data_IF_846071428737
#
_entry.id   IF_846071428737
#
_cell.length_a   1.000
_cell.length_b   1.000
_cell.length_c   1.000
_cell.angle_alpha   90.00
_cell.angle_beta   90.00
_cell.angle_gamma   90.00
#
_symmetry.space_group_name_H-M   'P 1'
#
loop_
_entity.id
_entity.type
_entity.pdbx_description
1 polymer ?
#
# COMPACT_ATOMS: atom_id res chain seq x y z
N UNK A 1 -37.99 -7.45 -82.06
CA UNK A 1 -37.14 -8.13 -83.17
C UNK A 1 -38.12 -9.36 -83.41
N UNK A 2 -38.20 -9.81 -84.69
CA UNK A 2 -38.20 -11.42 -85.42
C UNK A 2 -37.09 -11.67 -85.67
N UNK A 3 -36.96 -12.84 -85.38
CA UNK A 3 -35.74 -13.87 -85.24
C UNK A 3 -36.20 -15.40 -86.14
N UNK A 4 -35.26 -16.05 -86.29
CA UNK A 4 -36.14 -17.12 -87.45
C UNK A 4 -35.83 -18.73 -86.21
N UNK A 5 -36.62 -18.81 -85.85
CA UNK A 5 -36.53 -20.12 -85.04
C UNK A 5 -35.61 -21.47 -85.57
N UNK A 6 -34.42 -21.65 -84.98
CA UNK A 6 -33.75 -22.75 -85.20
C UNK A 6 -33.97 -23.99 -85.73
N UNK A 7 -34.98 -24.81 -85.39
CA UNK A 7 -35.88 -25.55 -85.73
C UNK A 7 -36.64 -25.65 -86.67
N UNK A 8 -37.69 -24.40 -87.03
CA UNK A 8 -38.34 -24.38 -88.12
C UNK A 8 -37.76 -23.36 -89.41
N UNK A 9 -37.09 -22.32 -89.01
CA UNK A 9 -36.44 -21.32 -89.48
C UNK A 9 -37.70 -20.47 -90.23
N UNK A 10 -39.18 -20.31 -89.25
CA UNK A 10 -40.12 -19.63 -89.19
C UNK A 10 -40.01 -18.50 -88.39
N UNK A 11 -40.23 -17.26 -88.87
CA UNK A 11 -39.98 -15.83 -88.29
C UNK A 11 -40.72 -16.14 -86.64
N UNK A 12 -40.09 -15.74 -85.79
CA UNK A 12 -40.60 -15.51 -84.56
C UNK A 12 -39.90 -14.62 -83.64
N UNK A 13 -41.20 -14.49 -82.80
CA UNK A 13 -40.75 -13.00 -81.94
C UNK A 13 -39.24 -13.61 -81.01
N UNK A 14 -38.28 -13.00 -81.21
CA UNK A 14 -37.39 -12.63 -79.92
C UNK A 14 -37.53 -12.69 -78.52
N UNK A 15 -38.91 -12.69 -77.93
CA UNK A 15 -39.45 -12.56 -76.82
C UNK A 15 -40.07 -13.64 -76.54
N UNK A 16 -40.68 -14.65 -77.47
CA UNK A 16 -41.39 -15.46 -77.32
C UNK A 16 -40.68 -16.81 -76.45
N UNK A 17 -41.24 -17.26 -75.38
CA UNK A 17 -40.81 -18.66 -74.43
C UNK A 17 -40.45 -19.71 -75.63
N UNK A 18 -41.05 -20.19 -76.29
CA UNK A 18 -41.28 -20.82 -77.59
C UNK A 18 -41.93 -20.94 -78.92
N UNK A 19 -41.32 -21.31 -79.83
CA UNK A 19 -41.78 -21.49 -81.46
C UNK A 19 -43.35 -21.47 -81.34
N UNK A 20 -44.55 -20.46 -81.85
CA UNK A 20 -45.68 -21.05 -82.01
C UNK A 20 -45.80 -22.18 -83.09
N UNK A 21 -44.59 -21.56 -84.28
CA UNK A 21 -44.59 -23.02 -85.23
C UNK A 21 -44.47 -24.57 -84.54
N UNK A 22 -43.72 -24.95 -84.22
CA UNK A 22 -42.81 -26.27 -83.88
C UNK A 22 -42.68 -26.24 -82.52
N UNK A 23 -43.01 -25.45 -81.26
CA UNK A 23 -42.77 -25.48 -80.12
C UNK A 23 -41.55 -25.92 -79.27
N UNK A 24 -40.56 -24.98 -80.15
CA UNK A 24 -39.26 -25.20 -79.97
C UNK A 24 -38.69 -24.52 -78.86
N UNK A 25 -38.11 -24.61 -77.62
CA UNK A 25 -37.84 -24.07 -76.63
C UNK A 25 -37.03 -22.65 -77.38
N UNK A 26 -37.78 -21.51 -77.40
CA UNK A 26 -36.67 -20.38 -77.50
C UNK A 26 -36.27 -19.74 -75.48
N UNK A 27 -34.82 -19.47 -76.23
CA UNK A 27 -33.83 -19.05 -74.87
C UNK A 27 -34.05 -17.47 -74.52
N UNK A 28 -35.01 -17.57 -73.40
CA UNK A 28 -35.65 -16.39 -72.39
C UNK A 28 -34.18 -15.49 -71.93
N UNK A 29 -33.91 -14.22 -72.44
CA UNK A 29 -32.76 -14.30 -71.45
C UNK A 29 -32.75 -13.57 -70.01
N UNK A 30 -32.13 -14.42 -69.66
CA UNK A 30 -31.83 -14.57 -68.03
C UNK A 30 -31.87 -13.43 -67.66
N UNK A 31 -33.07 -12.94 -67.04
CA UNK A 31 -32.87 -11.99 -65.98
C UNK A 31 -31.94 -11.90 -64.88
N UNK A 32 -30.92 -10.75 -65.23
CA UNK A 32 -30.04 -10.49 -64.13
C UNK A 32 -30.66 -10.52 -62.73
N UNK A 33 -30.33 -11.10 -61.94
CA UNK A 33 -31.02 -10.76 -60.63
C UNK A 33 -30.32 -9.84 -60.15
N UNK A 34 -31.37 -8.94 -59.86
CA UNK A 34 -30.39 -7.94 -59.01
C UNK A 34 -30.25 -8.25 -57.52
N UNK A 35 -29.11 -7.64 -56.98
CA UNK A 35 -28.49 -7.68 -56.27
C UNK A 35 -29.51 -7.64 -55.03
N UNK A 36 -29.64 -8.53 -54.01
CA UNK A 36 -30.66 -8.63 -52.89
C UNK A 36 -29.81 -7.59 -52.02
N UNK A 37 -30.91 -6.23 -51.80
CA UNK A 37 -30.49 -5.63 -50.78
C UNK A 37 -30.45 -6.51 -49.66
N UNK A 38 -29.37 -5.91 -49.03
CA UNK A 38 -28.96 -6.82 -47.43
C UNK A 38 -29.82 -6.71 -46.74
N UNK A 39 -30.10 -7.61 -45.92
CA UNK A 39 -31.70 -6.96 -44.47
C UNK A 39 -30.64 -6.44 -44.09
N UNK A 40 -31.65 -5.22 -43.91
CA UNK A 40 -31.92 -4.01 -43.20
C UNK A 40 -31.14 -4.19 -41.64
N UNK A 41 -30.05 -3.83 -41.26
CA UNK A 41 -30.37 -4.87 -39.42
C UNK A 41 -31.14 -4.13 -38.36
N UNK A 42 -31.55 -4.98 -38.26
CA UNK A 42 -32.51 -4.68 -36.73
C UNK A 42 -32.16 -3.01 -36.05
N UNK A 43 -32.78 -2.25 -35.50
CA UNK A 43 -32.81 -1.34 -34.65
C UNK A 43 -32.60 -1.35 -33.45
N UNK A 44 -31.52 -1.17 -32.49
CA UNK A 44 -31.16 -1.37 -31.12
C UNK A 44 -32.52 -0.81 -30.62
N UNK A 45 -32.77 -1.56 -29.46
CA UNK A 45 -33.33 -0.60 -28.16
C UNK A 45 -33.04 0.85 -27.86
N UNK A 46 -34.20 1.66 -27.76
CA UNK A 46 -33.45 2.62 -26.95
C UNK A 46 -33.15 2.91 -25.79
N UNK A 47 -31.66 3.64 -25.72
CA UNK A 47 -30.63 3.46 -24.33
C UNK A 47 -30.00 2.21 -24.78
N UNK A 48 -30.10 1.18 -25.31
CA UNK A 48 -29.32 0.16 -25.62
C UNK A 48 -27.72 0.53 -26.22
N UNK A 49 -27.65 2.13 -26.67
CA UNK A 49 -26.05 2.11 -27.81
C UNK A 49 -26.08 1.63 -29.42
N UNK A 50 -24.93 2.11 -29.81
CA UNK A 50 -25.25 2.35 -31.46
C UNK A 50 -23.75 1.68 -31.38
N UNK A 51 -23.85 0.60 -32.77
CA UNK A 51 -22.47 0.50 -33.61
C UNK A 51 -22.60 1.22 -34.94
N UNK A 52 -21.74 1.25 -35.06
CA UNK A 52 -21.05 1.81 -36.62
C UNK A 52 -20.25 1.31 -36.84
N UNK A 53 -20.46 1.28 -38.54
CA UNK A 53 -19.09 0.78 -39.55
C UNK A 53 -18.63 1.70 -40.06
N UNK A 54 -16.96 1.89 -39.69
CA UNK A 54 -16.11 2.33 -40.33
C UNK A 54 -15.67 2.27 -42.01
N UNK A 55 -16.67 2.93 -42.79
CA UNK A 55 -16.38 2.20 -44.14
C UNK A 55 -14.98 2.97 -45.03
N UNK A 56 -14.81 3.83 -44.66
CA UNK A 56 -13.36 5.13 -45.22
C UNK A 56 -12.15 4.74 -45.26
N UNK A 57 -11.71 3.34 -44.73
CA UNK A 57 -10.72 2.97 -44.55
C UNK A 57 -10.76 1.51 -43.86
N UNK A 58 -9.33 0.55 -44.37
CA UNK A 58 -8.93 -0.42 -43.87
C UNK A 58 -8.77 -0.80 -42.86
N UNK A 59 -9.66 -1.09 -42.11
CA UNK A 59 -9.21 -1.57 -40.85
C UNK A 59 -9.67 -2.69 -40.21
N UNK A 60 -8.37 -3.09 -39.44
CA UNK A 60 -8.75 -4.85 -39.06
C UNK A 60 -10.04 -4.97 -37.68
N UNK A 61 -10.55 -3.32 -36.96
CA UNK A 61 -11.45 -3.03 -36.23
C UNK A 61 -12.54 -1.95 -36.64
N UNK A 62 -13.08 -2.42 -38.00
CA UNK A 62 -14.07 -1.30 -37.96
C UNK A 62 -15.22 -0.56 -37.40
N UNK A 63 -16.04 -2.19 -36.78
CA UNK A 63 -17.31 -1.66 -36.61
C UNK A 63 -17.06 -0.75 -34.87
N UNK A 64 -17.16 0.70 -34.45
CA UNK A 64 -17.06 1.17 -33.22
C UNK A 64 -18.88 1.23 -32.11
N UNK A 65 -18.33 0.74 -31.44
CA UNK A 65 -19.74 0.33 -30.48
C UNK A 65 -19.65 1.86 -29.20
N UNK A 66 -20.63 2.77 -29.29
CA UNK A 66 -21.01 3.71 -28.58
C UNK A 66 -21.81 3.41 -27.65
N UNK A 67 -22.10 4.11 -26.36
CA UNK A 67 -23.21 4.09 -25.55
C UNK A 67 -23.86 5.81 -25.05
N UNK A 68 -25.08 5.57 -24.94
CA UNK A 68 -25.67 6.95 -24.56
C UNK A 68 -25.39 6.83 -23.04
N UNK A 69 -24.72 8.08 -22.45
CA UNK A 69 -24.62 8.29 -21.34
C UNK A 69 -25.54 9.23 -20.95
N UNK A 70 -26.36 10.54 -21.83
CA UNK A 70 -27.32 11.49 -21.40
C UNK A 70 -28.03 11.97 -22.82
N UNK A 71 -28.66 13.05 -22.32
CA UNK A 71 -29.44 13.77 -23.72
C UNK A 71 -28.47 15.38 -23.05
N UNK A 72 -28.56 15.97 -24.46
CA UNK A 72 -28.35 17.07 -24.62
C UNK A 72 -29.69 18.43 -24.39
N UNK A 73 -29.50 19.55 -23.78
CA UNK A 73 -30.83 20.50 -23.87
C UNK A 73 -32.06 20.10 -24.36
N UNK A 74 -31.16 20.08 -26.16
CA UNK A 74 -32.02 20.08 -27.28
C UNK A 74 -32.66 18.58 -27.18
N UNK A 75 -32.74 17.59 -26.83
CA UNK A 75 -33.22 15.97 -26.25
C UNK A 75 -31.86 15.11 -27.58
N UNK A 76 -30.81 15.67 -27.74
CA UNK A 76 -29.89 14.90 -28.86
C UNK A 76 -29.36 14.19 -27.89
N UNK A 77 -28.87 12.73 -27.98
CA UNK A 77 -28.50 11.41 -27.33
C UNK A 77 -26.48 12.17 -27.31
N UNK A 78 -26.19 12.06 -26.23
CA UNK A 78 -25.07 12.29 -25.75
C UNK A 78 -24.08 10.91 -25.99
N UNK A 79 -23.36 10.67 -26.73
CA UNK A 79 -22.67 8.94 -26.92
C UNK A 79 -21.49 9.49 -26.41
N UNK A 80 -21.04 8.33 -25.51
CA UNK A 80 -19.60 8.08 -25.74
C UNK A 80 -19.14 6.66 -25.91
N UNK A 81 -17.63 6.23 -26.49
CA UNK A 81 -17.08 4.83 -26.73
C UNK A 81 -17.26 3.98 -25.60
N UNK A 82 -17.69 3.11 -25.95
CA UNK A 82 -17.77 1.90 -25.41
C UNK A 82 -16.28 1.65 -24.64
N UNK A 83 -16.16 1.25 -23.63
CA UNK A 83 -14.76 0.98 -23.04
C UNK A 83 -14.57 -0.67 -21.96
N UNK A 84 -13.73 -1.48 -22.15
CA UNK A 84 -11.74 -0.57 -22.22
C UNK A 84 -11.95 -0.86 -24.06
N UNK A 85 -12.58 -1.40 -24.84
CA UNK A 85 -12.75 -1.67 -26.12
C UNK A 85 -13.88 -0.97 -26.92
N UNK A 86 -13.62 0.03 -27.60
CA UNK A 86 -14.38 0.63 -28.64
C UNK A 86 -14.72 0.38 -29.95
N UNK A 87 -13.70 -0.67 -30.09
CA UNK A 87 -13.66 -1.16 -31.90
C UNK A 87 -13.31 -2.81 -32.18
N UNK A 88 -14.56 -3.33 -33.16
CA UNK A 88 -14.56 -4.54 -33.02
C UNK A 88 -14.32 -5.16 -34.51
N UNK A 89 -13.86 -6.06 -34.93
CA UNK A 89 -13.20 -6.81 -36.05
C UNK A 89 -14.84 -7.25 -36.72
N UNK A 90 -16.08 -7.90 -36.12
CA UNK A 90 -17.30 -8.11 -36.46
C UNK A 90 -18.49 -7.03 -35.57
N UNK A 91 -19.30 -7.12 -36.57
CA UNK A 91 -20.88 -6.29 -36.08
C UNK A 91 -21.12 -7.19 -34.43
N UNK A 92 -20.80 -8.60 -34.16
CA UNK A 92 -21.61 -9.38 -33.46
C UNK A 92 -20.57 -8.93 -32.30
N UNK A 93 -19.27 -9.05 -32.55
CA UNK A 93 -18.46 -8.31 -31.33
C UNK A 93 -18.66 -7.26 -30.77
N UNK A 94 -19.35 -6.24 -31.51
CA UNK A 94 -19.35 -4.81 -31.10
C UNK A 94 -20.96 -4.90 -30.10
N UNK A 95 -21.44 -5.93 -30.70
CA UNK A 95 -23.12 -6.29 -30.17
C UNK A 95 -22.86 -6.86 -29.13
N UNK A 96 -22.18 -7.64 -28.75
CA UNK A 96 -22.00 -8.31 -27.53
C UNK A 96 -21.28 -7.88 -26.16
N UNK A 97 -20.01 -6.89 -26.94
CA UNK A 97 -19.92 -5.80 -25.67
C UNK A 97 -20.70 -5.11 -25.18
N UNK A 98 -21.94 -4.42 -26.03
CA UNK A 98 -22.92 -3.88 -25.92
C UNK A 98 -23.82 -4.21 -24.59
N UNK A 99 -24.55 -5.80 -24.91
CA UNK A 99 -24.67 -7.04 -24.39
C UNK A 99 -24.21 -6.85 -22.86
N UNK A 100 -23.35 -7.12 -22.72
CA UNK A 100 -22.33 -7.46 -21.38
C UNK A 100 -22.91 -5.90 -20.81
N UNK A 101 -22.02 -4.66 -21.39
CA UNK A 101 -22.15 -3.73 -20.63
C UNK A 101 -23.90 -3.03 -20.07
N UNK A 102 -24.71 -3.68 -21.06
CA UNK A 102 -26.41 -3.25 -20.97
C UNK A 102 -26.56 -4.06 -19.23
N UNK A 103 -25.99 -5.54 -19.32
CA UNK A 103 -25.90 -6.39 -18.23
C UNK A 103 -25.63 -5.88 -16.91
N UNK A 104 -24.63 -5.38 -17.07
CA UNK A 104 -23.75 -5.09 -15.62
C UNK A 104 -23.14 -3.42 -16.30
N UNK A 105 -24.06 -2.46 -16.35
CA UNK A 105 -23.12 -1.25 -16.76
C UNK A 105 -22.04 -0.30 -15.21
N UNK A 106 -21.13 -0.19 -16.03
CA UNK A 106 -19.90 0.35 -15.47
C UNK A 106 -19.77 1.64 -16.12
N UNK A 107 -18.73 2.37 -15.09
CA UNK A 107 -18.58 3.79 -15.34
C UNK A 107 -17.26 3.96 -16.17
N UNK A 108 -17.38 4.46 -17.32
CA UNK A 108 -16.39 4.98 -18.63
C UNK A 108 -15.59 5.47 -18.34
N UNK A 109 -15.58 6.58 -17.57
CA UNK A 109 -13.99 6.60 -17.47
C UNK A 109 -13.22 6.19 -16.77
N UNK A 110 -11.56 5.91 -17.25
CA UNK A 110 -11.14 5.56 -17.00
C UNK A 110 -11.00 4.92 -15.91
N UNK A 111 -10.71 3.95 -15.42
CA UNK A 111 -10.74 3.37 -13.94
C UNK A 111 -9.15 3.73 -13.52
N UNK A 112 -8.96 4.42 -12.29
CA UNK A 112 -7.43 5.03 -11.85
C UNK A 112 -6.90 3.27 -11.13
N UNK A 113 -5.71 3.55 -12.04
CA UNK A 113 -4.32 2.20 -11.40
C UNK A 113 -4.00 2.34 -10.19
N UNK A 114 -3.20 1.24 -10.01
CA UNK A 114 -2.95 1.31 -8.38
C UNK A 114 -1.95 2.19 -8.09
N UNK A 115 -0.79 2.59 -9.30
CA UNK A 115 -0.02 3.76 -8.90
C UNK A 115 -0.88 5.31 -8.41
N UNK A 116 -1.97 5.70 -9.51
CA UNK A 116 -2.79 6.58 -8.91
C UNK A 116 -3.52 6.57 -7.82
N UNK A 117 -3.81 5.35 -7.17
CA UNK A 117 -4.43 4.95 -5.97
C UNK A 117 -3.64 5.03 -4.89
N UNK A 118 -2.56 4.63 -4.97
CA UNK A 118 -1.29 4.67 -4.07
C UNK A 118 -1.54 6.73 -3.67
N UNK A 119 -0.81 7.36 -4.79
CA UNK A 119 -0.16 8.44 -4.85
C UNK A 119 -1.79 9.74 -3.93
N UNK A 120 -3.11 9.09 -4.71
CA UNK A 120 -4.36 9.97 -3.84
C UNK A 120 -4.30 9.60 -2.68
N UNK A 121 -4.21 8.23 -2.17
CA UNK A 121 -4.67 7.51 -0.68
C UNK A 121 -3.18 8.35 0.00
N UNK A 122 -1.86 8.27 -0.46
CA UNK A 122 -0.31 8.51 0.22
C UNK A 122 -0.73 9.97 0.55
N UNK A 123 -1.35 11.19 -0.27
CA UNK A 123 -1.43 12.22 0.17
C UNK A 123 -2.22 13.06 1.57
N UNK A 124 -3.27 12.25 1.44
CA UNK A 124 -4.31 11.98 2.96
C UNK A 124 -3.26 10.85 4.19
N UNK A 125 -2.76 9.84 3.75
CA UNK A 125 -1.93 9.37 4.63
C UNK A 125 -1.13 9.82 5.51
N UNK A 126 -0.29 10.39 4.78
CA UNK A 126 1.43 11.18 5.31
C UNK A 126 0.57 12.68 6.07
N UNK A 127 -0.62 12.76 6.17
CA UNK A 127 -1.32 13.77 7.22
C UNK A 127 -1.19 13.38 8.78
N UNK A 128 -1.30 12.01 8.60
CA UNK A 128 -1.82 11.42 9.62
C UNK A 128 -0.74 10.41 10.65
N UNK A 129 -0.04 10.55 9.67
CA UNK A 129 1.69 9.58 10.30
C UNK A 129 2.57 10.64 10.61
N UNK A 130 3.08 10.17 11.42
CA UNK A 130 5.17 10.62 11.67
C UNK A 130 5.98 10.19 10.68
N UNK A 131 5.42 9.27 10.46
CA UNK A 131 7.11 7.93 9.49
C UNK A 131 6.54 7.33 7.92
N UNK A 132 6.07 7.61 6.80
CA UNK A 132 5.89 7.01 5.92
C UNK A 132 6.55 5.86 5.33
N UNK A 133 8.17 5.99 5.74
CA UNK A 133 9.36 4.61 5.20
C UNK A 133 8.66 3.59 5.37
N UNK A 134 7.63 2.77 6.61
CA UNK A 134 7.10 1.75 6.23
C UNK A 134 6.19 1.21 4.92
N UNK A 135 5.27 2.38 4.87
CA UNK A 135 4.18 2.53 3.16
C UNK A 135 5.12 2.14 2.27
N UNK A 136 6.13 3.00 2.18
CA UNK A 136 7.17 3.68 0.83
C UNK A 136 7.91 2.24 0.66
N UNK A 137 8.48 1.81 1.57
CA UNK A 137 9.67 0.55 1.43
C UNK A 137 8.31 -0.48 0.99
N UNK A 138 7.29 -0.59 1.20
CA UNK A 138 6.02 -1.96 1.12
C UNK A 138 5.77 -1.42 -0.30
N UNK A 139 5.67 0.06 -0.76
CA UNK A 139 5.11 -0.25 -2.14
C UNK A 139 6.31 -0.38 -3.41
N UNK A 140 7.23 0.15 -2.66
CA UNK A 140 8.04 -0.26 -3.83
C UNK A 140 8.48 -1.81 -4.45
N UNK A 141 7.72 -2.70 -3.30
CA UNK A 141 7.76 -4.31 -4.05
C UNK A 141 6.79 -4.51 -4.58
N UNK A 142 5.72 -3.59 -5.49
CA UNK A 142 4.39 -3.78 -5.81
C UNK A 142 4.70 -3.46 -7.16
N UNK A 143 5.81 -3.25 -8.31
CA UNK A 143 5.45 -2.66 -9.46
C UNK A 143 4.80 -2.94 -10.36
N UNK A 144 4.36 -4.70 -10.16
CA UNK A 144 3.65 -5.33 -10.98
C UNK A 144 2.50 -4.85 -10.86
N UNK A 145 1.44 -4.44 -10.02
CA UNK A 145 0.18 -3.83 -10.02
C UNK A 145 0.00 -2.42 -10.27
N UNK A 146 1.38 -1.57 -10.36
CA UNK A 146 1.37 -0.03 -10.59
C UNK A 146 0.38 0.36 -11.32
N UNK A 147 0.65 -0.43 -12.98
CA UNK A 147 -0.29 -0.24 -13.97
C UNK A 147 -1.57 -0.82 -14.12
N UNK A 148 -1.91 -1.73 -13.17
CA UNK A 148 -3.21 -2.64 -12.93
C UNK A 148 -4.41 -1.57 -12.40
N UNK A 149 -5.47 -1.76 -12.82
CA UNK A 149 -6.53 -0.74 -12.98
C UNK A 149 -7.26 -0.70 -11.53
N UNK A 150 -7.63 -0.25 -10.46
CA UNK A 150 -7.92 -0.78 -8.81
C UNK A 150 -9.38 -2.45 -9.17
N UNK A 151 -10.15 -2.05 -9.72
CA UNK A 151 -11.07 -2.61 -9.87
C UNK A 151 -10.54 -4.26 -10.30
N UNK A 152 -9.46 -4.18 -11.23
CA UNK A 152 -9.13 -5.46 -11.64
C UNK A 152 -7.88 -6.03 -10.35
N UNK A 153 -8.01 -5.46 -9.28
CA UNK A 153 -6.87 -5.86 -8.26
C UNK A 153 -7.93 -7.19 -7.71
N UNK A 154 -7.29 -8.27 -7.52
CA UNK A 154 -7.62 -9.42 -6.22
C UNK A 154 -6.82 -9.82 -5.72
N UNK A 155 -6.99 -10.74 -4.50
CA UNK A 155 -6.58 -11.53 -3.63
C UNK A 155 -4.82 -12.07 -4.28
N UNK A 156 -4.98 -12.70 -5.14
CA UNK A 156 -3.73 -13.53 -5.84
C UNK A 156 -2.77 -12.42 -6.86
N UNK A 157 -2.97 -11.46 -6.71
CA UNK A 157 -2.03 -9.79 -7.13
C UNK A 157 -1.46 -9.41 -5.57
N UNK A 158 -2.40 -9.22 -4.88
CA UNK A 158 -1.98 -8.97 -3.93
C UNK A 158 -0.72 -10.22 -2.98
N UNK A 159 -1.13 -11.37 -3.65
CA UNK A 159 -0.17 -12.42 -2.64
C UNK A 159 0.98 -11.84 -4.21
N UNK A 160 1.03 -12.18 -4.93
CA UNK A 160 1.93 -11.80 -6.25
C UNK A 160 3.12 -10.45 -5.49
N UNK A 161 2.60 -9.75 -5.17
CA UNK A 161 3.55 -8.78 -4.63
C UNK A 161 4.59 -9.36 -3.31
N UNK A 162 3.83 -9.89 -2.34
CA UNK A 162 4.01 -10.91 -1.40
C UNK A 162 5.28 -11.58 -1.42
N UNK A 163 4.94 -12.67 -2.73
CA UNK A 163 6.14 -13.90 -2.85
C UNK A 163 6.98 -13.21 -4.07
N UNK A 164 6.55 -12.46 -5.08
CA UNK A 164 7.73 -12.67 -6.01
C UNK A 164 7.25 -11.01 -6.56
N UNK A 165 7.27 -10.00 -5.71
CA UNK A 165 7.46 -8.78 -5.63
C UNK A 165 9.16 -8.46 -5.34
N UNK A 166 9.80 -7.56 -6.41
CA UNK A 166 11.54 -7.33 -6.06
C UNK A 166 11.38 -6.21 -5.92
N UNK A 167 11.95 -5.16 -4.86
CA UNK A 167 12.71 -4.22 -4.89
C UNK A 167 13.98 -4.03 -4.80
N UNK A 168 15.12 -2.69 -5.01
CA UNK A 168 16.30 -2.52 -5.21
C UNK A 168 16.43 -1.82 -3.74
N UNK A 169 17.21 -2.90 -2.88
CA UNK A 169 17.89 -2.18 -1.70
C UNK A 169 19.31 -2.40 -1.46
N UNK A 170 19.70 -0.89 -0.80
CA UNK A 170 21.19 -0.84 -1.28
C UNK A 170 21.54 -1.66 -2.46
N UNK A 171 21.41 -1.24 -3.42
CA UNK A 171 21.92 -1.29 -5.19
C UNK A 171 21.72 -3.02 -5.37
N UNK A 172 20.79 -3.49 -4.76
CA UNK A 172 20.95 -4.86 -4.93
C UNK A 172 19.14 -5.42 -5.00
N UNK A 173 18.72 -6.10 -6.04
CA UNK A 173 17.12 -6.37 -6.26
C UNK A 173 17.20 -7.73 -5.13
N UNK A 174 15.94 -7.79 -4.28
CA UNK A 174 15.78 -8.77 -3.04
C UNK A 174 13.70 -8.80 -3.02
N UNK A 175 13.72 -9.67 -2.27
CA UNK A 175 12.19 -10.19 -2.73
C UNK A 175 11.59 -9.77 -0.86
N UNK A 176 10.54 -9.58 -0.86
CA UNK A 176 10.37 -9.51 0.30
C UNK A 176 10.64 -10.33 1.56
N UNK A 177 10.85 -10.02 2.83
CA UNK A 177 10.58 -10.48 3.66
C UNK A 177 9.70 -10.84 4.65
N UNK A 178 9.58 -12.15 5.34
CA UNK A 178 8.12 -12.29 6.05
C UNK A 178 7.74 -11.07 6.83
N UNK A 179 8.43 -10.35 7.23
CA UNK A 179 7.95 -8.91 7.74
C UNK A 179 7.72 -7.76 6.81
N UNK A 180 8.11 -8.04 5.84
CA UNK A 180 7.83 -7.34 4.58
C UNK A 180 6.43 -7.48 4.28
N UNK A 181 6.44 -9.02 3.78
CA UNK A 181 5.16 -9.43 3.56
C UNK A 181 4.03 -8.90 4.46
N UNK A 182 4.12 -8.90 5.82
CA UNK A 182 3.11 -7.86 6.03
C UNK A 182 2.87 -6.93 6.02
N UNK A 183 3.70 -6.04 5.87
CA UNK A 183 3.52 -4.69 5.81
C UNK A 183 2.95 -4.16 4.33
N UNK A 184 3.40 -5.21 3.20
CA UNK A 184 3.18 -5.15 2.02
C UNK A 184 1.22 -5.13 2.08
N UNK A 185 0.57 -6.37 2.87
CA UNK A 185 -0.36 -6.76 3.12
C UNK A 185 -1.11 -5.62 3.95
N UNK A 186 -0.87 -5.04 4.61
CA UNK A 186 -1.10 -3.58 5.64
C UNK A 186 -1.17 -2.70 5.05
N UNK A 187 -0.46 -2.49 3.71
CA UNK A 187 -0.53 -1.38 2.64
C UNK A 187 -1.75 -1.30 2.07
N UNK A 188 -1.61 -2.48 1.32
CA UNK A 188 -3.03 -3.10 0.58
C UNK A 188 -4.43 -2.96 1.32
N UNK A 189 -4.66 -3.34 2.43
CA UNK A 189 -5.51 -3.07 3.31
C UNK A 189 -6.27 -2.20 2.98
N UNK A 190 -5.08 -0.65 3.54
CA UNK A 190 -5.19 0.18 3.60
C UNK A 190 -5.47 1.52 2.82
N UNK A 191 -4.95 0.70 1.35
CA UNK A 191 -5.42 1.20 0.32
C UNK A 191 -6.46 1.17 -0.35
N UNK A 192 -7.04 -0.08 -0.51
CA UNK A 192 -7.68 -0.77 -0.53
C UNK A 192 -9.46 -0.71 0.41
N UNK A 193 -8.96 0.04 0.96
CA UNK A 193 -10.11 0.03 2.64
C UNK A 193 -10.50 1.95 1.74
N UNK A 194 -9.86 2.65 1.33
CA UNK A 194 -9.88 4.17 0.96
C UNK A 194 -10.41 3.65 -0.64
N UNK A 195 -10.20 3.18 -1.53
CA UNK A 195 -10.67 2.82 -2.43
C UNK A 195 -12.42 2.16 -2.34
N UNK A 196 -12.80 1.72 -1.12
CA UNK A 196 -13.90 1.25 -1.05
C UNK A 196 -14.55 2.65 -0.33
N UNK A 197 -14.19 2.86 0.54
CA UNK A 197 -14.83 4.35 0.67
C UNK A 197 -14.90 5.65 -0.27
N UNK A 198 -14.17 5.41 -1.28
CA UNK A 198 -14.30 6.44 -2.39
C UNK A 198 -15.06 5.64 -3.62
N UNK A 199 -15.78 4.19 -3.27
CA UNK A 199 -16.63 3.81 -4.23
C UNK A 199 -15.63 2.78 -5.63
N UNK A 200 -14.32 3.11 -5.54
CA UNK A 200 -13.63 2.69 -6.54
C UNK A 200 -13.57 0.99 -6.53
N UNK A 201 -14.10 0.52 -5.69
CA UNK A 201 -13.89 -0.74 -5.61
C UNK A 201 -15.45 -1.53 -5.05
N UNK A 202 -16.00 -2.63 -4.74
CA UNK A 202 -17.04 -2.86 -4.25
C UNK A 202 -16.18 -3.87 -3.03
N UNK A 203 -15.26 -4.07 -3.08
CA UNK A 203 -14.94 -5.12 -2.20
C UNK A 203 -13.60 -5.03 -1.78
N UNK A 204 -12.75 -4.91 -0.58
CA UNK A 204 -11.28 -4.88 -0.54
C UNK A 204 -10.98 -6.28 -0.26
N UNK A 205 -10.38 -7.22 -1.57
CA UNK A 205 -10.02 -8.56 -1.65
C UNK A 205 -8.79 -8.39 -0.83
N UNK A 206 -7.94 -7.59 0.03
CA UNK A 206 -6.60 -7.87 0.24
C UNK A 206 -6.94 -8.48 2.10
N UNK A 207 -8.15 -8.14 2.04
CA UNK A 207 -8.85 -8.67 3.79
C UNK A 207 -9.30 -10.28 3.53
N UNK A 208 -9.35 -10.66 2.19
CA UNK A 208 -10.34 -12.17 1.94
C UNK A 208 -8.82 -12.94 2.19
N UNK A 209 -7.77 -12.70 2.64
CA UNK A 209 -7.13 -13.66 2.85
C UNK A 209 -6.14 -13.23 4.43
N UNK A 210 -5.19 -14.36 5.18
CA UNK A 210 -4.25 -13.87 5.86
C UNK A 210 -3.23 -14.20 5.64
N UNK A 211 -2.24 -13.78 6.03
CA UNK A 211 -0.67 -14.31 5.99
C UNK A 211 -0.77 -16.20 6.57
N UNK A 212 0.28 -17.13 5.69
CA UNK A 212 0.06 -18.54 5.94
C UNK A 212 1.07 -18.52 7.42
N UNK A 213 0.80 -19.94 7.90
CA UNK A 213 1.44 -20.03 8.91
C UNK A 213 3.00 -19.96 9.14
N UNK A 214 3.00 -20.39 7.90
CA UNK A 214 4.58 -20.22 7.68
C UNK A 214 5.30 -18.93 7.77
N UNK A 215 4.79 -17.69 6.87
CA UNK A 215 5.22 -16.60 6.77
C UNK A 215 5.30 -16.19 8.33
N UNK A 216 4.09 -16.29 9.23
CA UNK A 216 3.74 -16.08 10.90
C UNK A 216 4.56 -16.25 11.55
N UNK A 217 4.85 -17.79 11.25
CA UNK A 217 6.24 -18.66 12.40
C UNK A 217 7.42 -17.98 12.24
N UNK A 218 7.44 -17.89 11.12
CA UNK A 218 8.95 -16.98 10.13
C UNK A 218 9.37 -15.83 10.70
N UNK A 219 7.89 -14.73 11.45
CA UNK A 219 7.91 -13.15 11.74
C UNK A 219 8.27 -13.70 12.95
N UNK A 220 7.53 -14.68 13.23
CA UNK A 220 7.96 -15.06 15.31
C UNK A 220 9.43 -15.32 15.52
N UNK A 221 10.18 -16.31 14.70
CA UNK A 221 11.36 -16.98 14.45
C UNK A 221 12.90 -15.82 14.69
N UNK A 222 11.95 -14.74 13.64
CA UNK A 222 13.15 -13.34 13.78
C UNK A 222 12.83 -12.48 14.44
N UNK A 223 11.84 -12.49 15.38
CA UNK A 223 11.22 -11.74 16.36
C UNK A 223 12.47 -12.47 17.49
N UNK A 224 13.53 -12.25 17.77
CA UNK A 224 14.15 -12.27 19.17
C UNK A 224 13.78 -11.61 20.15
N UNK A 225 13.64 -11.56 21.41
CA UNK A 225 12.70 -11.52 22.53
C UNK A 225 13.58 -10.49 22.96
N UNK A 226 13.36 -9.58 23.33
CA UNK A 226 14.40 -9.12 24.40
C UNK A 226 14.52 -9.32 25.82
N UNK A 227 15.65 -9.39 26.51
CA UNK A 227 16.03 -9.81 27.42
C UNK A 227 16.44 -9.13 28.61
N UNK A 228 16.03 -9.28 29.84
CA UNK A 228 16.87 -8.21 30.73
C UNK A 228 17.47 -8.51 30.92
N UNK A 229 19.43 -7.84 31.38
CA UNK A 229 20.27 -7.80 32.22
C UNK A 229 20.23 -8.79 33.38
N UNK A 230 21.35 -9.75 33.46
CA UNK A 230 21.51 -10.05 34.59
C UNK A 230 22.22 -9.71 35.81
N UNK A 231 21.91 -10.28 37.22
CA UNK A 231 22.39 -9.32 38.34
C UNK A 231 23.90 -9.15 38.49
N UNK A 232 24.81 -9.77 37.50
CA UNK A 232 26.26 -9.85 36.92
C UNK A 232 26.38 -9.28 36.10
N UNK A 233 26.15 -9.17 35.08
CA UNK A 233 26.37 -7.74 34.08
C UNK A 233 25.37 -6.21 34.86
N UNK A 234 24.82 -6.33 35.60
CA UNK A 234 24.10 -5.13 35.60
C UNK A 234 25.95 -4.70 36.84
N UNK A 235 25.99 -5.67 37.61
CA UNK A 235 27.22 -5.27 38.69
C UNK A 235 28.63 -4.63 37.77
N UNK A 236 28.85 -5.87 36.32
CA UNK A 236 29.71 -5.26 35.65
C UNK A 236 29.22 -3.71 35.51
N UNK A 237 28.55 -3.74 34.83
CA UNK A 237 28.04 -2.28 33.79
C UNK A 237 28.23 -1.43 35.22
N UNK A 238 27.62 -1.31 36.66
CA UNK A 238 28.34 -0.15 37.40
C UNK A 238 29.78 -0.23 38.00
N UNK A 239 30.65 -1.42 37.69
CA UNK A 239 31.88 -1.27 37.76
C UNK A 239 32.54 -0.70 36.64
N UNK A 240 32.00 -0.43 35.47
CA UNK A 240 32.75 0.39 34.60
C UNK A 240 32.04 1.99 34.14
N UNK A 241 31.09 2.50 35.09
CA UNK A 241 30.51 3.04 34.68
C UNK A 241 31.17 4.64 34.77
N UNK A 242 32.54 4.77 34.84
CA UNK A 242 33.19 5.96 34.92
C UNK A 242 34.63 5.76 33.97
N UNK A 243 34.98 4.64 33.38
CA UNK A 243 35.75 4.38 32.42
C UNK A 243 35.46 4.10 31.28
N UNK A 244 34.02 3.59 30.92
CA UNK A 244 33.50 3.42 30.23
C UNK A 244 32.06 4.21 29.06
N UNK A 245 32.64 4.64 27.95
CA UNK A 245 31.63 5.63 27.38
C UNK A 245 30.35 4.83 27.03
N UNK A 246 29.18 5.40 28.04
CA UNK A 246 27.51 4.95 27.14
C UNK A 246 27.24 3.90 28.40
N UNK A 247 28.35 3.66 28.95
CA UNK A 247 27.34 2.66 30.32
C UNK A 247 26.45 3.72 31.07
N UNK A 248 27.22 4.81 31.35
CA UNK A 248 26.07 5.63 32.43
C UNK A 248 23.96 5.87 31.46
N UNK A 249 25.00 6.00 30.02
CA UNK A 249 23.54 6.48 29.40
C UNK A 249 22.31 4.95 29.76
N UNK A 250 23.42 3.87 29.23
CA UNK A 250 23.26 2.44 29.70
C UNK A 250 21.73 2.27 31.03
N UNK A 251 22.69 2.97 31.99
CA UNK A 251 22.22 2.64 33.37
C UNK A 251 20.92 3.32 33.76
N UNK A 252 21.01 4.78 33.39
CA UNK A 252 19.93 5.60 33.23
C UNK A 252 18.78 5.01 32.71
N UNK A 253 19.43 4.15 30.99
CA UNK A 253 17.25 3.82 30.86
C UNK A 253 17.39 2.22 31.59
N UNK A 254 17.83 1.46 32.50
CA UNK A 254 17.96 0.49 33.32
C UNK A 254 16.98 0.89 34.14
N UNK A 255 17.17 2.21 34.76
CA UNK A 255 16.55 2.36 35.82
C UNK A 255 15.42 3.56 35.45
N UNK A 256 14.89 4.04 34.24
CA UNK A 256 14.18 4.82 33.97
C UNK A 256 12.88 4.05 32.86
N UNK A 257 13.34 2.85 32.51
CA UNK A 257 12.60 2.78 31.36
C UNK A 257 12.30 3.45 29.96
N UNK A 258 12.92 4.48 29.70
CA UNK A 258 13.21 5.01 28.78
C UNK A 258 13.27 4.32 27.22
N UNK A 259 12.60 4.41 25.82
CA UNK A 259 12.73 4.05 24.99
C UNK A 259 13.97 4.34 24.37
N UNK A 260 15.26 3.60 23.80
CA UNK A 260 16.73 4.17 22.81
C UNK A 260 16.10 5.58 22.14
N UNK A 261 15.43 5.66 21.83
CA UNK A 261 15.16 6.96 20.94
C UNK A 261 14.99 8.25 21.55
N UNK A 262 14.03 7.96 22.95
CA UNK A 262 13.56 8.97 23.67
C UNK A 262 14.55 9.43 25.03
N UNK A 263 15.24 8.27 24.86
CA UNK A 263 16.43 9.22 25.76
C UNK A 263 17.35 10.74 25.15
N UNK A 264 17.38 10.44 24.05
CA UNK A 264 18.06 10.87 22.79
C UNK A 264 17.37 12.71 22.91
N UNK A 265 15.87 12.48 23.25
CA UNK A 265 15.07 13.82 23.12
C UNK A 265 14.95 14.29 24.55
N UNK A 266 15.57 13.57 25.58
CA UNK A 266 15.33 14.12 26.97
C UNK A 266 16.26 15.82 27.01
N UNK A 267 15.09 16.50 27.42
CA UNK A 267 15.43 18.17 26.99
C UNK A 267 16.05 18.51 28.79
N UNK A 268 16.73 19.43 28.57
CA UNK A 268 17.10 19.71 29.91
C UNK A 268 16.09 20.67 31.00
N UNK A 269 15.63 21.73 30.29
CA UNK A 269 14.33 21.99 30.66
C UNK A 269 13.07 21.16 31.34
N UNK A 270 12.98 19.73 30.66
CA UNK A 270 12.15 18.67 31.38
C UNK A 270 12.60 17.78 32.43
N UNK A 271 13.85 18.11 33.29
CA UNK A 271 14.41 17.57 34.53
C UNK A 271 14.19 18.42 35.40
N UNK A 272 13.60 17.74 36.44
CA UNK A 272 13.39 18.58 37.46
C UNK A 272 14.52 17.72 38.77
N UNK A 273 15.58 18.49 38.85
CA UNK A 273 16.50 18.17 40.07
C UNK A 273 15.89 17.72 41.24
N UNK A 274 14.98 18.83 41.49
CA UNK A 274 14.38 19.06 42.82
C UNK A 274 13.67 17.64 43.05
N UNK A 275 12.57 17.26 42.51
CA UNK A 275 12.06 16.46 42.91
C UNK A 275 11.96 14.99 42.38
N UNK A 276 13.34 15.29 41.37
CA UNK A 276 13.54 13.72 40.32
C UNK A 276 13.10 13.19 39.77
N UNK A 277 12.36 13.75 38.83
CA UNK A 277 11.69 13.61 37.63
C UNK A 277 12.12 14.04 36.32
N UNK A 278 11.93 12.62 35.47
CA UNK A 278 12.45 13.36 33.77
C UNK A 278 10.75 13.79 33.04
N UNK A 279 10.69 14.21 32.51
CA UNK A 279 9.49 14.59 31.65
C UNK A 279 9.83 14.27 29.98
N UNK A 280 9.02 13.60 29.50
CA UNK A 280 8.92 13.67 27.95
C UNK A 280 8.29 12.50 27.15
N UNK A 281 8.74 11.63 26.28
CA UNK A 281 8.08 10.49 25.64
C UNK A 281 7.25 11.41 24.02
N UNK A 282 7.33 10.28 22.77
CA UNK A 282 7.39 10.56 21.65
C UNK A 282 6.24 9.68 20.90
N UNK A 283 6.42 8.66 21.23
CA UNK A 283 5.97 7.82 20.03
C UNK A 283 4.45 7.29 20.21
N UNK A 284 3.66 7.62 21.00
CA UNK A 284 2.43 7.26 21.24
C UNK A 284 1.91 7.93 22.33
N UNK A 285 0.65 8.85 21.96
CA UNK A 285 -0.20 9.55 22.70
C UNK A 285 -0.64 9.09 24.70
N UNK A 286 -0.16 7.80 24.28
CA UNK A 286 0.17 7.38 25.75
C UNK A 286 1.35 7.37 26.46
N UNK A 287 2.38 8.10 25.66
CA UNK A 287 3.61 8.23 25.95
C UNK A 287 4.85 9.46 26.25
N UNK A 288 3.33 10.42 25.69
CA UNK A 288 3.78 11.75 25.32
C UNK A 288 3.44 12.62 26.67
N UNK A 289 4.90 13.21 27.12
CA UNK A 289 4.98 14.18 28.36
C UNK A 289 4.46 13.38 29.66
N UNK A 290 4.61 12.22 29.66
CA UNK A 290 4.63 11.23 30.72
C UNK A 290 6.00 11.91 32.04
N UNK A 291 5.39 11.60 33.27
CA UNK A 291 5.94 12.07 34.16
C UNK A 291 7.21 10.45 34.64
N UNK A 292 8.38 10.08 34.59
CA UNK A 292 9.29 9.31 35.19
C UNK A 292 9.98 9.55 35.77
N UNK A 293 9.97 8.97 37.15
CA UNK A 293 10.85 9.34 38.62
C UNK A 293 12.45 8.61 38.04
N UNK A 294 13.38 9.72 38.71
CA UNK A 294 14.84 9.52 38.94
C UNK A 294 15.34 8.35 39.98
N UNK A 295 15.32 7.14 39.41
CA UNK A 295 15.71 6.30 40.74
C UNK A 295 16.81 6.76 41.68
N UNK A 296 16.99 6.72 42.86
CA UNK A 296 18.39 6.95 43.53
C UNK A 296 19.18 6.77 43.29
N UNK A 297 19.80 5.51 42.90
CA UNK A 297 20.81 5.02 42.40
C UNK A 297 21.65 5.66 40.64
N UNK A 298 20.88 6.52 40.32
CA UNK A 298 21.14 6.88 39.18
C UNK A 298 21.16 8.34 39.14
N UNK A 299 20.70 9.08 40.32
CA UNK A 299 20.92 10.46 40.35
C UNK A 299 21.87 11.27 40.39
N UNK A 300 22.73 10.94 40.46
CA UNK A 300 24.16 11.56 40.65
C UNK A 300 24.75 11.30 38.82
N UNK A 301 24.08 10.39 38.51
CA UNK A 301 24.52 10.24 36.61
C UNK A 301 23.97 11.28 35.83
N UNK A 302 22.30 11.54 36.59
CA UNK A 302 21.74 12.20 35.91
C UNK A 302 22.39 13.55 35.77
N UNK A 303 22.64 14.23 37.33
CA UNK A 303 23.46 15.05 37.48
C UNK A 303 24.66 15.72 37.22
N UNK A 304 25.43 14.97 37.07
CA UNK A 304 26.30 14.61 36.04
C UNK A 304 26.39 15.15 34.50
N UNK A 305 25.52 14.07 34.01
CA UNK A 305 25.21 14.50 32.42
C UNK A 305 24.29 15.67 32.30
N UNK A 306 23.21 16.49 33.04
CA UNK A 306 23.00 17.79 33.17
C UNK A 306 23.84 18.56 33.12
N UNK A 307 25.30 18.89 33.85
CA UNK A 307 26.37 19.44 34.08
C UNK A 307 26.98 19.78 33.07
N UNK A 308 27.41 18.58 31.80
CA UNK A 308 28.44 18.30 31.08
C UNK A 308 27.29 18.87 29.79
N UNK A 309 25.79 18.68 29.96
CA UNK A 309 25.31 19.60 28.72
C UNK A 309 25.25 20.65 28.87
N UNK A 310 25.04 21.27 30.19
CA UNK A 310 24.64 23.08 29.99
C UNK A 310 26.82 23.46 30.01
N UNK A 311 27.30 22.79 30.52
CA UNK A 311 28.91 23.33 30.28
C UNK A 311 29.29 23.25 28.37
N UNK A 312 28.68 22.15 27.78
CA UNK A 312 28.55 22.37 26.12
C UNK A 312 27.82 23.42 25.55
N UNK A 313 26.77 24.04 26.12
CA UNK A 313 25.46 24.84 25.92
C UNK A 313 24.65 24.09 25.02
N UNK A 314 24.24 22.71 25.60
CA UNK A 314 23.10 21.97 25.01
C UNK A 314 22.09 21.97 25.73
N UNK A 315 20.54 21.79 24.36
CA UNK A 315 19.55 21.62 24.65
C UNK A 315 19.04 19.83 25.63
N UNK A 316 19.96 19.29 24.92
CA UNK A 316 19.36 18.30 25.23
C UNK A 316 20.60 17.39 26.54
N UNK A 317 19.52 16.17 27.68
CA UNK A 317 21.06 16.24 28.51
C UNK A 317 22.00 14.79 27.99
N UNK A 318 21.20 13.55 26.88
CA UNK A 318 22.50 12.87 26.15
C UNK A 318 22.98 13.84 24.76
N UNK A 319 24.29 14.50 25.15
CA UNK A 319 24.46 15.32 24.19
C UNK A 319 25.57 14.27 22.97
N UNK A 320 25.58 14.74 21.83
CA UNK A 320 26.78 14.14 20.77
C UNK A 320 27.60 15.55 20.00
N UNK A 321 28.92 15.58 19.85
CA UNK A 321 29.12 16.17 18.79
C UNK A 321 28.60 16.08 16.97
N UNK A 322 27.92 16.56 16.95
CA UNK A 322 27.72 17.05 15.18
C UNK A 322 28.90 16.96 14.16
N UNK A 323 29.63 15.66 13.47
CA UNK A 323 30.71 15.30 12.97
C UNK A 323 31.37 17.11 11.64
N UNK A 324 30.06 17.40 11.59
CA UNK A 324 30.72 18.82 10.81
C UNK A 324 30.92 20.14 11.34
N UNK A 325 29.77 20.44 11.99
CA UNK A 325 29.80 21.78 12.48
C UNK A 325 30.16 22.16 13.98
N UNK A 326 30.63 20.29 14.95
CA UNK A 326 31.31 20.15 16.11
C UNK A 326 30.24 20.77 16.97
N UNK A 327 28.87 21.58 16.78
CA UNK A 327 27.88 21.62 17.94
C UNK A 327 27.40 20.16 18.41
N UNK A 328 27.30 21.04 19.70
CA UNK A 328 26.37 19.37 20.12
C UNK A 328 24.76 19.75 19.98
N UNK A 329 24.40 18.35 19.63
CA UNK A 329 23.45 17.54 19.69
C UNK A 329 22.81 16.92 19.61
N UNK A 330 21.58 16.19 20.18
CA UNK A 330 20.86 15.39 20.89
C UNK A 330 21.78 14.11 20.27
N UNK A 331 21.56 12.89 21.30
CA UNK A 331 22.13 12.06 20.66
C UNK A 331 21.60 10.77 20.19
N UNK A 332 21.64 11.19 18.78
CA UNK A 332 20.67 9.77 18.06
C UNK A 332 20.48 8.28 18.36
N UNK A 333 19.50 7.56 17.81
CA UNK A 333 19.24 6.14 17.85
C UNK A 333 21.07 5.41 17.39
N UNK A 334 20.78 5.96 16.22
CA UNK A 334 21.89 5.15 15.71
C UNK A 334 23.18 5.41 16.39
N UNK A 335 23.91 6.40 16.88
CA UNK A 335 24.87 6.61 17.79
C UNK A 335 24.79 5.71 19.10
N UNK A 336 23.67 6.17 19.41
CA UNK A 336 23.22 4.90 21.06
C UNK A 336 23.66 3.63 21.04
N UNK A 337 22.86 2.82 19.59
CA UNK A 337 22.91 2.00 19.34
C UNK A 337 24.31 1.43 18.60
N UNK A 338 25.22 2.28 18.12
CA UNK A 338 26.90 1.74 17.94
C UNK A 338 27.54 1.93 19.50
N UNK A 339 27.12 2.73 20.28
CA UNK A 339 28.04 2.67 21.80
C UNK A 339 27.58 1.57 22.76
N UNK A 340 26.10 1.25 22.52
CA UNK A 340 25.87 -0.04 22.98
C UNK A 340 26.71 -1.11 22.29
N UNK A 341 26.62 -1.67 21.18
CA UNK A 341 27.27 -2.41 20.67
C UNK A 341 28.29 -2.60 20.90
N UNK A 342 29.44 -1.35 21.31
CA UNK A 342 31.07 -1.07 22.09
C UNK A 342 30.87 -1.83 23.79
N UNK A 343 29.59 -1.27 24.42
CA UNK A 343 29.63 -1.79 25.63
C UNK A 343 29.30 -3.30 25.89
N UNK A 344 28.65 -3.60 24.92
CA UNK A 344 28.28 -5.34 24.89
C UNK A 344 29.33 -6.01 24.48
N UNK A 345 29.84 -5.69 23.59
CA UNK A 345 31.22 -6.63 22.82
C UNK A 345 32.43 -6.46 23.74
N UNK A 346 32.86 -5.04 24.49
CA UNK A 346 33.58 -4.83 25.84
C UNK A 346 33.78 -5.57 26.80
N UNK A 347 32.95 -5.83 27.32
CA UNK A 347 32.40 -6.01 28.31
C UNK A 347 31.86 -7.39 28.62
N UNK A 348 31.87 -8.17 26.92
CA UNK A 348 31.67 -9.20 26.98
C UNK A 348 30.09 -9.79 27.65
N UNK A 349 29.43 -8.59 27.60
CA UNK A 349 27.31 -9.10 27.94
C UNK A 349 26.84 -9.68 26.65
N UNK A 350 25.87 -10.91 27.45
CA UNK A 350 24.97 -11.41 26.62
C UNK A 350 25.18 -10.75 24.96
N UNK A 351 25.72 -11.54 24.27
CA UNK A 351 25.76 -11.41 22.72
C UNK A 351 24.60 -10.76 22.03
N UNK A 352 23.31 -11.68 22.66
CA UNK A 352 21.93 -11.12 22.20
C UNK A 352 21.26 -9.73 22.68
N UNK A 353 22.41 -9.25 23.45
CA UNK A 353 21.02 -7.42 23.77
C UNK A 353 21.22 -6.75 22.90
N UNK A 354 20.44 -6.53 22.72
CA UNK A 354 19.97 -4.90 22.34
C UNK A 354 19.79 -3.39 22.97
N UNK A 355 19.55 -2.67 22.17
CA UNK A 355 19.57 -1.58 22.74
C UNK A 355 18.42 -1.12 23.60
N UNK A 356 16.91 -1.91 22.91
CA UNK A 356 15.91 -2.13 24.05
C UNK A 356 15.66 -2.81 25.49
N UNK A 357 16.70 -3.64 25.50
CA UNK A 357 16.80 -4.61 26.93
C UNK A 357 16.99 -3.67 28.33
N UNK A 358 17.72 -2.77 28.10
CA UNK A 358 17.88 -1.51 29.27
C UNK A 358 16.07 -1.04 29.88
N UNK A 359 15.56 -0.69 28.49
CA UNK A 359 13.84 -0.97 29.26
C UNK A 359 13.32 -2.50 29.38
N UNK A 360 13.81 -3.35 29.24
CA UNK A 360 12.99 -5.02 29.52
C UNK A 360 13.78 -4.90 30.60
N UNK A 361 14.72 -4.29 31.09
CA UNK A 361 15.25 -4.21 32.57
C UNK A 361 14.58 -3.91 33.68
N UNK A 362 14.54 -2.78 32.93
CA UNK A 362 13.51 -1.22 34.02
C UNK A 362 12.11 -2.43 34.27
N UNK A 363 11.36 -3.07 33.48
CA UNK A 363 9.98 -3.68 33.59
C UNK A 363 10.54 -4.40 34.61
N UNK A 364 11.40 -5.67 34.13
CA UNK A 364 11.07 -6.28 34.89
C UNK A 364 12.20 -6.75 36.33
N UNK A 365 12.56 -5.89 36.34
CA UNK A 365 13.43 -5.05 37.87
C UNK A 365 11.70 -4.29 38.22
N UNK A 366 11.12 -3.50 38.11
CA UNK A 366 10.22 -3.36 38.49
C UNK A 366 8.82 -4.07 39.28
N UNK A 367 8.86 -5.40 38.08
CA UNK A 367 7.76 -6.10 38.62
C UNK A 367 8.01 -7.02 39.80
N UNK A 368 9.57 -7.28 39.44
CA UNK A 368 10.35 -8.25 40.66
C UNK A 368 10.27 -7.41 42.35
N UNK A 369 10.07 -5.95 42.41
CA UNK A 369 10.07 -5.43 43.43
C UNK A 369 8.75 -4.80 43.78
N UNK A 370 7.22 -5.07 42.94
CA UNK A 370 6.38 -5.33 43.96
C UNK A 370 5.16 -4.19 43.32
N UNK A 371 6.50 -3.46 42.57
CA UNK A 371 5.72 -1.77 41.95
C UNK A 371 4.30 -2.43 40.87
N UNK A 372 3.60 -1.66 41.04
CA UNK A 372 1.94 -1.80 40.52
C UNK A 372 2.08 -1.42 38.81
N UNK A 373 1.24 -2.45 38.51
CA UNK A 373 1.44 -2.85 36.91
C UNK A 373 0.83 -1.31 36.14
N UNK A 374 0.20 -0.63 36.45
CA UNK A 374 -0.75 0.13 36.16
C UNK A 374 0.14 1.68 35.90
N UNK A 375 1.44 1.53 36.98
CA UNK A 375 2.21 2.59 37.12
C UNK A 375 3.52 2.41 36.13
N UNK A 376 3.70 1.26 36.53
CA UNK A 376 5.12 0.02 35.26
C UNK A 376 4.78 0.64 33.96
N UNK A 377 3.09 0.46 33.37
CA UNK A 377 2.56 0.95 32.22
C UNK A 377 2.98 2.47 31.60
N UNK A 378 2.29 3.11 32.79
CA UNK A 378 2.38 4.65 32.48
C UNK A 378 3.83 5.16 32.54
N UNK A 379 4.82 4.95 33.45
CA UNK A 379 6.54 5.40 33.27
C UNK A 379 6.86 4.81 31.81
N UNK A 380 6.38 3.64 31.01
CA UNK A 380 7.01 2.94 30.12
C UNK A 380 5.75 3.72 28.88
N UNK A 381 5.43 4.45 28.71
CA UNK A 381 4.26 4.90 27.79
C UNK A 381 3.80 3.90 27.21
N UNK A 382 3.57 2.56 27.95
CA UNK A 382 2.63 1.63 26.95
C UNK A 382 0.41 2.23 27.04
N UNK A 383 0.07 1.70 26.65
CA UNK A 383 -1.73 1.93 26.04
C UNK A 383 -1.97 1.52 27.19
N UNK A 384 -3.20 2.22 27.76
CA UNK A 384 -3.64 1.40 29.24
C UNK A 384 -5.32 0.98 28.42
N UNK A 385 -5.27 -0.03 27.81
CA UNK A 385 -6.63 -0.66 27.49
C UNK A 385 -7.95 -1.01 28.29
N UNK A 386 -7.48 -0.69 29.63
CA UNK A 386 -8.75 -0.91 30.71
C UNK A 386 -9.06 0.76 30.89
N UNK A 387 -10.48 0.41 31.03
CA UNK A 387 -11.08 1.57 31.37
C UNK A 387 -11.14 2.18 33.07
N UNK A 388 -11.52 0.99 33.10
CA UNK A 388 -11.45 1.41 35.50
C UNK A 388 -9.85 1.59 35.70
N UNK A 389 -8.98 1.15 35.03
CA UNK A 389 -7.42 1.51 35.26
C UNK A 389 -7.60 3.38 34.76
N UNK A 390 -7.91 3.44 33.57
CA UNK A 390 -7.87 4.40 33.34
C UNK A 390 -8.48 5.82 33.62
N UNK A 391 -9.43 5.41 34.30
CA UNK A 391 -10.79 6.37 34.81
C UNK A 391 -10.40 6.90 36.44
N UNK A 392 -10.63 5.76 37.00
CA UNK A 392 -9.68 5.71 38.62
C UNK A 392 -8.89 6.01 39.14
N UNK A 393 -7.75 5.52 38.65
CA UNK A 393 -6.46 5.94 38.97
C UNK A 393 -5.93 7.19 38.06
#
# INVERSE_FOLDING_TARGET
MLIKCPECELQVSDKASACPHCGYPMKCPEKQKRPRKSAKRRRLPNGFGQISEIKNRNLRNPFRAMITVGKTSEGRPICKPLKPESYFPTYNDAYAALVEYNKNPYDLEPSITMSELYDRWFQEYEKTVKDTRSVENAWAYCSVVYKMRVMDVRARHVKGCMEEGTAVVRGKEQRPSASMKNKIKSLFNLMLDYALEYELVDRNYSRTFNLTEETIKEIQTVKKEHIPFTDEEMELLWGHVDDKRYVDVLLIQCYSGWRPQELGLLELENIDLENWTFRGGMKTQAGENRVVPIHSKIRYLVERKYQEAREVGSKYLFTCRDGRSGKPIMLTYQRYQHGFGMIRDELKLNPEHRPHDGRKHFVTAAKKAGVDEYAIKYMVGHKISDITEKVYT
#
